data_IF_697746558622
#
_entry.id   IF_697746558622
#
_cell.length_a   1.000
_cell.length_b   1.000
_cell.length_c   1.000
_cell.angle_alpha   90.00
_cell.angle_beta   90.00
_cell.angle_gamma   90.00
#
_symmetry.space_group_name_H-M   'P 1'
#
loop_
_entity.id
_entity.type
_entity.pdbx_description
1 polymer ?
#
# COMPACT_ATOMS: atom_id res chain seq x y z
N UNK A 1 -0.65 -25.57 2.95
CA UNK A 1 -1.16 -24.66 1.93
C UNK A 1 -0.62 -23.58 2.24
N UNK A 2 0.47 -22.71 1.60
CA UNK A 2 1.30 -21.55 2.11
C UNK A 2 -0.12 -20.59 2.07
N UNK A 3 0.11 -19.98 3.56
CA UNK A 3 -0.89 -18.48 4.02
C UNK A 3 -0.05 -17.61 3.26
N UNK A 4 -0.69 -17.27 1.92
CA UNK A 4 -0.03 -15.74 1.49
C UNK A 4 -0.88 -14.65 3.19
N UNK A 5 0.24 -13.57 3.63
CA UNK A 5 -0.15 -12.66 4.51
C UNK A 5 -0.08 -11.53 3.56
N UNK A 6 -1.39 -10.34 4.05
CA UNK A 6 -1.03 -9.27 3.38
C UNK A 6 -0.94 -7.73 4.42
N UNK A 7 -0.39 -7.34 3.52
CA UNK A 7 0.64 -5.57 4.16
C UNK A 7 -0.37 -4.83 3.03
N UNK A 8 -0.46 -3.81 4.37
CA UNK A 8 -0.95 -2.60 3.27
C UNK A 8 -0.13 -1.47 4.03
N UNK A 9 0.70 -0.71 3.44
CA UNK A 9 0.81 0.20 3.93
C UNK A 9 0.89 1.77 3.29
N UNK A 10 0.44 2.85 4.26
CA UNK A 10 -0.05 4.11 3.84
C UNK A 10 0.47 5.32 4.52
N UNK A 11 1.06 6.13 3.83
CA UNK A 11 1.64 7.25 4.84
C UNK A 11 1.24 8.14 5.59
N UNK A 12 1.08 7.79 6.72
CA UNK A 12 0.59 9.62 7.34
C UNK A 12 -0.01 10.54 6.92
N UNK A 13 -1.19 11.14 7.22
CA UNK A 13 -1.67 12.41 6.75
C UNK A 13 -0.55 13.87 6.62
N UNK A 14 0.58 13.81 7.42
CA UNK A 14 1.41 14.52 7.17
C UNK A 14 2.13 14.21 5.58
N UNK A 15 2.13 13.58 5.49
CA UNK A 15 3.80 12.53 4.64
C UNK A 15 2.73 12.39 3.24
N UNK A 16 1.28 11.86 3.26
CA UNK A 16 0.41 11.59 2.22
C UNK A 16 0.40 12.75 0.86
N UNK A 17 1.28 12.83 0.16
CA UNK A 17 1.29 14.06 -0.67
C UNK A 17 0.48 13.60 -2.02
N UNK A 18 1.12 12.33 -2.47
CA UNK A 18 0.36 11.52 -3.69
C UNK A 18 -1.36 11.44 -3.34
N UNK A 19 -1.39 11.58 -2.38
CA UNK A 19 -2.78 11.08 -1.80
C UNK A 19 -3.69 12.53 -2.32
N UNK A 20 -3.18 13.68 -1.94
CA UNK A 20 -3.19 15.16 -1.69
C UNK A 20 -3.33 15.33 -3.43
N UNK A 21 -2.30 15.13 -3.90
CA UNK A 21 -2.25 15.76 -5.50
C UNK A 21 -3.26 14.49 -6.32
N UNK A 22 -3.74 13.62 -6.11
CA UNK A 22 -4.57 12.20 -6.94
C UNK A 22 -6.01 13.30 -6.67
N UNK A 23 -6.64 13.61 -4.97
CA UNK A 23 -7.66 14.43 -5.19
C UNK A 23 -7.65 15.82 -5.66
N UNK A 24 -6.54 16.26 -5.74
CA UNK A 24 -6.61 17.68 -6.60
C UNK A 24 -6.61 17.62 -8.48
N UNK A 25 -6.39 16.80 -8.53
CA UNK A 25 -6.20 16.02 -9.96
C UNK A 25 -7.83 15.44 -10.43
N UNK A 26 -8.54 14.74 -9.70
CA UNK A 26 -9.73 13.71 -9.58
C UNK A 26 -10.69 15.39 -9.80
N UNK A 27 -10.07 16.19 -8.51
CA UNK A 27 -11.25 17.37 -8.69
C UNK A 27 -10.93 18.59 -9.48
N UNK A 28 -9.91 19.02 -9.92
CA UNK A 28 -9.38 20.15 -11.05
C UNK A 28 -9.50 19.51 -12.36
N UNK A 29 -8.86 18.41 -12.50
CA UNK A 29 -8.86 18.10 -13.99
C UNK A 29 -10.07 17.35 -14.34
N UNK A 30 -10.71 16.12 -13.48
CA UNK A 30 -11.73 15.56 -14.21
C UNK A 30 -12.88 15.98 -13.58
N UNK A 31 -13.02 16.97 -12.63
CA UNK A 31 -14.76 17.65 -12.39
C UNK A 31 -15.34 17.40 -11.37
N UNK A 32 -14.83 16.16 -10.73
CA UNK A 32 -15.80 15.23 -9.70
C UNK A 32 -15.28 15.92 -8.55
N UNK A 33 -16.62 16.57 -7.96
CA UNK A 33 -16.62 17.68 -6.99
C UNK A 33 -17.08 16.50 -5.35
N UNK A 34 -17.20 15.70 -5.21
CA UNK A 34 -17.84 14.50 -4.88
C UNK A 34 -16.72 14.03 -4.06
N UNK A 35 -15.73 13.88 -4.67
CA UNK A 35 -14.30 12.92 -3.76
C UNK A 35 -14.06 14.14 -2.50
N UNK A 36 -14.53 13.70 -1.50
CA UNK A 36 -14.37 14.31 -0.29
C UNK A 36 -12.54 14.09 0.47
N UNK A 37 -12.36 12.86 -0.04
CA UNK A 37 -10.76 12.46 0.27
C UNK A 37 -10.31 10.93 -0.49
N UNK A 38 -9.23 10.95 -0.48
CA UNK A 38 -8.12 10.10 -1.57
C UNK A 38 -7.45 10.00 -0.50
N UNK A 39 -7.12 8.39 -0.69
CA UNK A 39 -6.25 7.27 0.40
C UNK A 39 -5.73 6.36 -0.95
N UNK A 40 -4.04 6.33 -0.62
CA UNK A 40 -3.06 5.62 -1.51
C UNK A 40 -2.36 4.88 -0.50
N UNK A 41 -2.71 3.57 -0.91
CA UNK A 41 -1.75 2.45 -0.16
C UNK A 41 -1.19 1.40 -0.78
N UNK A 42 0.24 0.99 -0.08
CA UNK A 42 0.80 -0.10 -1.06
C UNK A 42 0.36 -1.33 -0.38
N UNK A 43 -0.01 -2.22 -1.23
CA UNK A 43 -0.32 -3.52 -0.67
C UNK A 43 1.18 -4.45 -1.58
N UNK A 44 1.07 -5.40 -0.02
CA UNK A 44 2.28 -6.54 -0.56
C UNK A 44 1.84 -7.87 -0.05
N UNK A 45 1.55 -8.17 -1.08
CA UNK A 45 1.13 -10.13 -0.59
C UNK A 45 2.94 -11.28 -0.78
N UNK A 46 2.97 -11.39 0.49
CA UNK A 46 4.11 -12.10 1.08
C UNK A 46 3.87 -13.50 1.55
N UNK A 47 4.37 -14.68 0.53
CA UNK A 47 4.97 -16.21 0.94
C UNK A 47 5.81 -16.67 1.22
N UNK A 48 6.06 -17.45 1.97
CA UNK A 48 7.29 -18.35 1.69
C UNK A 48 8.45 -17.57 2.84
N UNK A 49 7.69 -16.84 3.47
CA UNK A 49 8.73 -16.64 4.46
C UNK A 49 8.52 -16.91 6.40
N UNK A 50 9.88 -17.25 7.48
CA UNK A 50 9.04 -17.20 8.67
C UNK A 50 8.03 -15.84 9.29
N UNK A 51 7.72 -16.25 10.44
CA UNK A 51 7.31 -15.24 11.26
C UNK A 51 8.04 -14.37 11.79
N UNK A 52 8.97 -14.84 12.05
CA UNK A 52 10.09 -13.91 12.45
C UNK A 52 10.69 -13.28 11.61
N UNK A 53 11.02 -13.49 10.45
CA UNK A 53 11.34 -12.88 8.68
C UNK A 53 10.37 -11.61 8.78
N UNK A 54 9.09 -11.88 8.83
CA UNK A 54 7.85 -11.38 8.46
C UNK A 54 7.96 -10.43 9.40
N UNK A 55 7.77 -10.98 10.87
CA UNK A 55 8.05 -9.09 11.55
C UNK A 55 8.72 -8.65 11.73
N UNK A 56 9.97 -8.84 11.40
CA UNK A 56 11.29 -8.05 11.17
C UNK A 56 10.56 -7.01 9.47
N UNK A 57 11.07 -7.70 8.54
CA UNK A 57 10.11 -7.01 7.70
C UNK A 57 8.90 -6.06 7.21
N UNK A 58 8.38 -6.23 8.32
CA UNK A 58 7.40 -5.25 7.97
C UNK A 58 7.64 -3.95 8.54
N UNK A 59 9.12 -3.85 9.89
CA UNK A 59 9.32 -2.59 10.56
C UNK A 59 10.52 -1.79 9.28
N UNK A 60 11.20 -3.10 8.73
CA UNK A 60 12.42 -2.55 8.24
C UNK A 60 12.51 -2.42 6.67
N UNK A 61 11.47 -2.97 6.08
CA UNK A 61 11.36 -3.29 4.71
C UNK A 61 10.19 -3.26 3.65
N UNK A 62 8.80 -3.12 4.67
CA UNK A 62 7.72 -3.00 3.72
C UNK A 62 7.15 -1.61 4.62
N UNK A 63 7.30 -1.04 5.07
CA UNK A 63 7.25 0.48 5.65
C UNK A 63 8.49 1.26 6.39
N UNK A 64 8.09 2.68 6.61
CA UNK A 64 8.98 3.59 7.36
C UNK A 64 8.35 4.19 8.23
N UNK A 65 8.37 2.98 9.71
CA UNK A 65 7.93 3.04 10.86
C UNK A 65 6.88 5.16 11.09
N UNK A 66 8.38 5.57 10.86
CA UNK A 66 7.84 7.29 11.54
C UNK A 66 6.71 7.94 10.28
N UNK A 67 6.81 7.86 9.14
CA UNK A 67 6.10 8.27 8.24
C UNK A 67 4.63 7.18 7.53
N UNK A 68 4.92 6.33 7.90
CA UNK A 68 3.86 5.33 7.14
C UNK A 68 2.67 4.76 8.25
N UNK A 69 1.57 3.68 7.61
CA UNK A 69 1.05 3.53 8.64
C UNK A 69 0.72 2.23 8.62
N UNK A 70 1.18 0.77 8.96
CA UNK A 70 1.13 -0.48 8.73
C UNK A 70 0.04 -1.04 8.58
N UNK A 71 -0.85 -2.26 7.67
CA UNK A 71 -2.06 -2.60 8.21
C UNK A 71 -1.78 -3.94 7.82
N UNK A 72 -2.32 -5.16 8.51
CA UNK A 72 -2.37 -6.26 8.60
C UNK A 72 -3.44 -7.06 8.05
N UNK A 73 -3.16 -7.74 7.07
CA UNK A 73 -4.74 -8.56 6.14
C UNK A 73 -5.90 -7.50 5.51
N UNK A 74 -6.15 -6.36 6.81
CA UNK A 74 -7.18 -5.61 6.04
C UNK A 74 -6.77 -4.21 6.67
N UNK A 75 -7.47 -3.26 6.17
CA UNK A 75 -7.49 -1.69 6.65
C UNK A 75 -9.07 -1.34 6.88
N UNK A 76 -9.03 -0.22 7.54
CA UNK A 76 -10.21 0.52 7.75
C UNK A 76 -10.52 1.26 6.83
N UNK A 77 -12.31 0.88 6.01
CA UNK A 77 -12.85 1.89 5.14
C UNK A 77 -13.31 2.44 5.85
N UNK A 78 -13.89 3.96 5.72
CA UNK A 78 -14.75 4.74 5.59
C UNK A 78 -15.88 4.51 4.62
N UNK A 79 -17.36 4.49 5.43
CA UNK A 79 -18.54 4.13 4.94
C UNK A 79 -18.85 4.84 3.69
N UNK A 80 -19.61 4.16 2.82
CA UNK A 80 -20.10 4.37 1.08
C UNK A 80 -18.10 4.95 0.56
N UNK A 81 -17.06 4.31 1.12
CA UNK A 81 -15.76 4.63 -0.08
C UNK A 81 -15.84 3.54 -0.69
N UNK A 82 -15.07 3.38 -1.93
CA UNK A 82 -15.00 2.61 -2.76
C UNK A 82 -13.35 2.75 -2.96
N UNK A 83 -13.27 1.31 -3.43
CA UNK A 83 -11.87 0.86 -3.09
C UNK A 83 -11.33 0.06 -4.90
N UNK A 84 -10.48 0.14 -4.93
CA UNK A 84 -9.71 -0.55 -6.14
C UNK A 84 -8.27 -0.64 -6.01
N UNK A 85 -7.65 -1.55 -6.61
CA UNK A 85 -5.99 -2.25 -6.61
C UNK A 85 -5.57 -2.12 -8.13
N UNK A 86 -4.84 -1.40 -9.20
CA UNK A 86 -3.83 -1.10 -9.68
C UNK A 86 -2.64 -2.74 -9.05
N UNK A 87 -2.32 -3.07 -10.47
CA UNK A 87 -0.89 -4.00 -10.63
C UNK A 87 -0.24 -4.31 -11.75
N UNK A 88 0.73 -4.53 -11.49
CA UNK A 88 1.46 -4.81 -13.00
C UNK A 88 0.67 -6.37 -13.57
N UNK A 89 0.65 -6.41 -14.91
CA UNK A 89 0.50 -7.36 -16.06
C UNK A 89 1.76 -8.01 -15.66
N UNK A 90 0.71 -9.11 -15.48
CA UNK A 90 1.83 -10.85 -15.85
C UNK A 90 3.19 -10.64 -16.63
N UNK A 91 4.29 -11.00 -16.53
CA UNK A 91 5.83 -10.40 -16.83
C UNK A 91 5.89 -8.91 -17.12
N UNK A 92 5.23 -7.98 -16.30
CA UNK A 92 5.76 -6.53 -16.36
C UNK A 92 6.78 -6.53 -15.29
N UNK A 93 8.04 -5.93 -15.62
CA UNK A 93 8.95 -6.04 -14.11
C UNK A 93 8.59 -4.91 -13.12
N UNK A 94 8.21 -5.65 -11.78
CA UNK A 94 7.66 -4.86 -10.86
C UNK A 94 8.99 -4.55 -9.70
N UNK A 95 9.85 -3.57 -10.13
CA UNK A 95 10.98 -3.45 -9.28
C UNK A 95 11.23 -3.36 -7.86
N UNK A 96 9.72 -2.87 -7.15
CA UNK A 96 9.64 -2.64 -5.90
C UNK A 96 9.41 -4.36 -5.72
N UNK A 97 8.42 -4.66 -6.25
CA UNK A 97 8.21 -6.20 -5.76
C UNK A 97 9.78 -6.74 -5.45
N UNK A 98 10.81 -6.97 -6.38
CA UNK A 98 11.46 -7.17 -6.60
C UNK A 98 12.74 -7.05 -5.33
N UNK A 99 13.06 -5.61 -5.30
CA UNK A 99 13.49 -4.97 -4.25
C UNK A 99 13.67 -5.66 -3.05
N UNK A 100 12.12 -6.07 -2.40
CA UNK A 100 11.36 -5.95 -1.12
C UNK A 100 11.57 -7.70 -1.45
N UNK A 101 11.66 -8.72 -2.37
CA UNK A 101 11.77 -9.92 -2.31
C UNK A 101 13.40 -9.94 -1.83
N UNK A 102 14.46 -9.19 -2.50
CA UNK A 102 15.64 -9.48 -2.42
C UNK A 102 16.18 -8.77 -1.17
N UNK A 103 15.42 -8.28 0.15
CA UNK A 103 15.56 -7.77 1.39
C UNK A 103 14.99 -8.77 2.22
N UNK A 104 14.17 -9.27 2.44
CA UNK A 104 13.44 -10.55 2.64
C UNK A 104 13.78 -12.12 2.48
N UNK A 105 14.55 -12.60 1.48
CA UNK A 105 15.45 -13.28 1.61
C UNK A 105 17.00 -12.96 2.75
#
# INVERSE_FOLDING_TARGET
>A
MSSVRRIFVEKKPAFAGKARELRHEIHSYLGIQAVTNVRVLIRYDVENISDEVFARACRTVFSEPPVDVLYLETFDMAPGSRVFSVEYLPGQFDQRADSAEQCVK
#
